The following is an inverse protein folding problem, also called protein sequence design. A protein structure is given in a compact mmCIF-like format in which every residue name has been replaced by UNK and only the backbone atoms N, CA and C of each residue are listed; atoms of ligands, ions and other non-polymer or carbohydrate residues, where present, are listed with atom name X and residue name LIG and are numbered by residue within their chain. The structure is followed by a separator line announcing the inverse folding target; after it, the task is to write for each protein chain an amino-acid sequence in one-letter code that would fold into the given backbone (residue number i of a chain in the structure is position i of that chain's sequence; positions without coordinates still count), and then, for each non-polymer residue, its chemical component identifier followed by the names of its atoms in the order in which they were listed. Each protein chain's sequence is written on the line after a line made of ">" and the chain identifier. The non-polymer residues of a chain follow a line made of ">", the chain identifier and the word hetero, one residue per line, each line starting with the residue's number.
data_IF_008925558188
#
_entry.id   IF_008925558188
#
_cell.length_a   1.000
_cell.length_b   1.000
_cell.length_c   1.000
_cell.angle_alpha   90.00
_cell.angle_beta   90.00
_cell.angle_gamma   90.00
#
_symmetry.space_group_name_H-M   'P 1'
#
loop_
_entity.id
_entity.type
_entity.pdbx_description
1 polymer ?
#
# COMPACT_ATOMS: atom_id res chain seq x y z
N UNK A 1 -6.04 1.79 -32.35
CA UNK A 1 -6.57 0.59 -31.26
C UNK A 1 -5.30 -0.04 -30.98
N UNK A 2 -4.17 -0.08 -30.01
CA UNK A 2 -3.56 -0.97 -29.38
C UNK A 2 -4.04 -2.02 -28.80
N UNK A 3 -3.89 -2.97 -29.65
CA UNK A 3 -3.96 -4.29 -28.81
C UNK A 3 -3.86 -4.40 -27.46
N UNK A 4 -3.19 -3.94 -26.66
CA UNK A 4 -2.97 -3.98 -25.43
C UNK A 4 -3.95 -3.41 -24.20
N UNK A 5 -4.99 -2.84 -24.64
CA UNK A 5 -5.89 -2.10 -23.99
C UNK A 5 -7.20 -2.78 -23.53
N UNK A 6 -7.14 -3.68 -24.16
CA UNK A 6 -8.39 -4.70 -23.94
C UNK A 6 -8.34 -5.90 -23.38
N UNK A 7 -6.85 -5.85 -23.24
CA UNK A 7 -6.76 -7.48 -22.15
C UNK A 7 -6.38 -6.92 -20.96
N UNK A 8 -6.05 -5.92 -20.75
CA UNK A 8 -5.76 -5.07 -19.36
C UNK A 8 -7.23 -5.11 -18.26
N UNK A 9 -8.25 -4.57 -19.31
CA UNK A 9 -9.25 -3.99 -18.73
C UNK A 9 -10.62 -5.44 -18.07
N UNK A 10 -9.67 -6.50 -18.75
CA UNK A 10 -10.81 -8.10 -18.23
C UNK A 10 -10.58 -8.59 -16.88
N UNK A 11 -9.35 -7.98 -15.62
CA UNK A 11 -9.14 -8.76 -14.41
C UNK A 11 -8.44 -7.61 -13.64
N UNK A 12 -9.52 -6.18 -13.75
CA UNK A 12 -9.36 -5.58 -13.25
C UNK A 12 -9.84 -5.80 -11.49
N UNK A 13 -9.21 -5.25 -10.67
CA UNK A 13 -9.52 -5.88 -9.02
C UNK A 13 -10.44 -5.13 -8.45
N UNK A 14 -11.41 -5.88 -7.94
CA UNK A 14 -12.82 -5.26 -7.25
C UNK A 14 -12.38 -4.04 -6.42
N UNK A 15 -13.31 -2.97 -5.92
CA UNK A 15 -12.78 -2.46 -5.39
C UNK A 15 -12.64 -2.83 -3.97
N UNK A 16 -11.81 -1.98 -2.63
CA UNK A 16 -11.59 -2.38 -1.73
C UNK A 16 -10.38 -3.88 -1.55
N UNK A 17 -9.94 -4.03 -2.60
CA UNK A 17 -8.95 -4.96 -2.66
C UNK A 17 -7.59 -4.23 -2.39
N UNK A 18 -6.32 -4.07 -1.75
CA UNK A 18 -5.38 -4.05 -2.26
C UNK A 18 -4.10 -4.87 -2.44
N UNK A 19 -2.92 -3.95 -3.48
CA UNK A 19 -2.29 -4.90 -4.44
C UNK A 19 -1.06 -4.23 -3.74
N UNK A 20 -0.23 -5.35 -3.82
CA UNK A 20 1.40 -5.06 -3.51
C UNK A 20 1.67 -4.75 -4.52
N UNK A 21 2.59 -3.69 -5.06
CA UNK A 21 3.46 -3.92 -5.80
C UNK A 21 4.82 -3.80 -5.84
N UNK A 22 5.77 -4.43 -6.98
CA UNK A 22 7.05 -4.07 -7.27
C UNK A 22 7.34 -3.16 -8.22
N UNK A 23 7.75 -1.67 -7.49
CA UNK A 23 7.97 -0.80 -8.22
C UNK A 23 9.64 -0.40 -8.73
N UNK A 24 9.70 0.07 -9.42
CA UNK A 24 10.90 0.41 -9.67
C UNK A 24 12.02 1.46 -9.65
N UNK A 25 13.39 1.36 -9.16
CA UNK A 25 14.68 2.45 -8.73
C UNK A 25 14.96 1.95 -7.50
N UNK A 26 16.04 3.16 -7.62
CA UNK A 26 16.90 2.83 -6.33
C UNK A 26 16.45 2.75 -4.58
N UNK A 27 15.52 3.37 -4.53
CA UNK A 27 14.91 3.52 -3.54
C UNK A 27 13.79 2.38 -3.10
N UNK A 28 12.70 1.80 -3.84
CA UNK A 28 12.36 0.88 -3.66
C UNK A 28 13.33 -0.68 -3.93
N UNK A 29 13.90 -0.73 -4.40
CA UNK A 29 15.73 -1.80 -4.40
C UNK A 29 15.96 -1.67 -2.70
N UNK A 30 16.01 -0.24 -2.06
CA UNK A 30 16.52 -0.60 -0.85
C UNK A 30 15.51 -1.01 0.20
N UNK A 31 14.62 -0.50 -0.22
CA UNK A 31 13.41 -0.82 0.88
C UNK A 31 13.25 -2.93 0.91
N UNK A 32 13.06 -3.56 -0.73
CA UNK A 32 12.85 -4.69 -0.97
C UNK A 32 14.47 -5.33 0.25
N UNK A 33 14.99 -5.23 -0.36
CA UNK A 33 16.23 -4.96 0.47
C UNK A 33 16.04 -5.50 1.92
N UNK A 34 15.90 -4.68 2.40
CA UNK A 34 15.54 -4.16 3.71
C UNK A 34 14.62 -5.32 4.68
N UNK A 35 13.83 -5.06 3.57
CA UNK A 35 12.23 -5.68 4.41
C UNK A 35 12.30 -7.16 3.78
N UNK A 36 13.36 -7.72 3.05
CA UNK A 36 13.53 -9.01 2.42
C UNK A 36 12.11 -9.31 1.83
N UNK A 37 11.62 -8.78 1.31
CA UNK A 37 10.12 -8.94 0.31
C UNK A 37 10.55 -8.60 -0.99
N UNK A 38 9.97 -8.76 -2.31
CA UNK A 38 9.52 -8.71 -3.87
C UNK A 38 8.86 -7.24 -3.89
N UNK A 39 8.24 -7.17 -3.04
CA UNK A 39 7.33 -5.51 -2.90
C UNK A 39 7.79 -4.34 -2.12
N UNK A 40 7.48 -3.38 -2.37
CA UNK A 40 8.18 -2.40 -2.11
C UNK A 40 6.72 -0.77 -1.58
N UNK A 41 5.89 -1.48 -2.02
CA UNK A 41 4.18 -0.50 -2.23
C UNK A 41 3.33 -0.72 -2.30
N UNK A 42 1.71 -0.50 -1.70
CA UNK A 42 0.72 -0.86 -1.28
C UNK A 42 0.07 0.20 -2.22
N UNK A 43 -1.41 -0.42 -2.70
CA UNK A 43 -2.08 0.63 -2.58
C UNK A 43 -3.74 0.17 -3.01
N UNK A 44 -4.88 0.81 -2.97
CA UNK A 44 -6.08 0.26 -2.62
C UNK A 44 -6.64 0.32 -4.09
N UNK A 45 -7.98 -0.64 -4.31
CA UNK A 45 -8.42 -0.54 -5.78
C UNK A 45 -9.86 0.30 -5.28
N UNK A 46 -9.77 1.03 -6.17
CA UNK A 46 -11.17 1.80 -5.62
C UNK A 46 -12.29 1.58 -6.76
N UNK A 47 -11.85 0.15 -7.53
CA UNK A 47 -12.51 -0.02 -9.08
C UNK A 47 -12.78 0.63 -9.54
N UNK A 48 -12.98 -0.02 -11.24
CA UNK A 48 -13.34 0.49 -12.70
C UNK A 48 -11.97 0.75 -13.21
N UNK A 49 -10.70 0.30 -12.66
CA UNK A 49 -9.42 0.69 -12.51
C UNK A 49 -8.44 1.59 -11.87
N UNK A 50 -9.64 2.12 -11.23
CA UNK A 50 -8.69 3.26 -10.18
C UNK A 50 -8.24 3.03 -9.06
N UNK A 51 -6.66 3.19 -8.77
CA UNK A 51 -6.23 2.62 -7.27
C UNK A 51 -6.02 4.08 -6.47
N UNK A 52 -6.37 3.93 -4.90
CA UNK A 52 -5.78 5.47 -4.34
C UNK A 52 -4.39 4.57 -3.48
N UNK A 53 -3.68 5.35 -3.79
CA UNK A 53 -2.46 5.08 -2.65
C UNK A 53 -2.01 6.49 -1.95
N UNK A 54 -1.12 6.19 -0.67
CA UNK A 54 0.07 7.32 -0.19
C UNK A 54 1.15 7.24 -0.72
N UNK A 55 1.68 8.40 -1.81
CA UNK A 55 2.79 8.62 -1.88
C UNK A 55 3.45 9.94 -1.48
N UNK A 56 4.47 10.14 -1.98
CA UNK A 56 5.26 11.55 -1.90
C UNK A 56 4.41 12.47 -2.73
N UNK A 57 3.69 13.06 -1.91
CA UNK A 57 3.07 14.15 -2.26
C UNK A 57 1.58 14.46 -1.95
N UNK A 58 1.33 13.21 -0.82
CA UNK A 58 -0.02 12.58 -0.86
C UNK A 58 -0.80 11.48 -0.55
N UNK A 59 -1.96 11.40 -0.25
CA UNK A 59 -2.58 10.75 -0.82
C UNK A 59 -3.67 10.53 -2.23
N UNK A 60 -3.47 9.69 -2.91
CA UNK A 60 -3.83 10.17 -4.63
C UNK A 60 -4.77 9.02 -4.95
N UNK A 61 -5.89 9.14 -6.33
CA UNK A 61 -6.23 7.99 -7.25
C UNK A 61 -5.43 8.42 -8.13
N UNK A 62 -5.16 7.11 -8.78
CA UNK A 62 -4.13 7.16 -9.52
C UNK A 62 -5.09 5.86 -10.93
N UNK A 63 -4.31 6.13 -11.54
CA UNK A 63 -4.87 4.77 -12.77
C UNK A 63 -3.87 3.46 -12.36
N UNK A 64 -4.55 2.58 -12.47
CA UNK A 64 -3.53 1.30 -12.06
C UNK A 64 -3.12 1.00 -13.57
N UNK A 65 -3.35 1.25 -14.42
CA UNK A 65 -2.50 1.29 -15.90
C UNK A 65 -1.01 2.05 -15.53
N UNK A 66 -0.72 2.87 -15.09
CA UNK A 66 0.67 3.66 -14.13
C UNK A 66 1.21 2.10 -13.80
N UNK A 67 0.98 0.97 -13.07
CA UNK A 67 1.54 -0.11 -12.73
C UNK A 67 1.74 -1.49 -13.93
N UNK A 68 1.45 -0.97 -15.30
CA UNK A 68 1.59 -1.77 -15.89
C UNK A 68 2.80 -2.43 -16.31
N UNK A 69 3.36 -3.50 -16.24
CA UNK A 69 4.35 -4.09 -16.39
C UNK A 69 5.09 -4.48 -14.79
N UNK A 70 4.75 -4.15 -14.24
CA UNK A 70 5.30 -4.26 -13.07
C UNK A 70 4.92 -5.73 -12.42
N UNK A 71 5.23 -6.34 -11.21
CA UNK A 71 5.00 -7.22 -10.63
C UNK A 71 3.84 -6.63 -9.32
N UNK A 72 2.42 -7.63 -9.68
CA UNK A 72 1.66 -6.71 -8.54
C UNK A 72 1.16 -8.47 -8.31
N UNK A 73 0.52 -8.30 -6.62
CA UNK A 73 0.27 -9.21 -6.07
C UNK A 73 -1.43 -8.69 -5.12
N UNK A 74 -2.29 -9.27 -5.89
CA UNK A 74 -3.81 -9.04 -4.58
C UNK A 74 -4.00 -9.96 -3.78
N UNK A 75 -4.89 -9.26 -2.61
CA UNK A 75 -5.55 -9.73 -1.35
C UNK A 75 -6.64 -10.43 -2.20
N UNK A 76 -7.23 -11.17 -2.99
CA UNK A 76 -8.20 -11.39 -3.76
C UNK A 76 -8.46 -12.93 -2.99
N UNK A 77 -7.64 -13.69 -2.76
CA UNK A 77 -8.16 -14.89 -2.29
C UNK A 77 -8.35 -14.68 -0.78
N UNK A 78 -8.21 -13.47 -0.07
CA UNK A 78 -8.79 -13.25 1.06
C UNK A 78 -10.40 -13.23 0.88
N UNK A 79 -11.00 -13.77 1.81
CA UNK A 79 -12.93 -13.61 2.42
C UNK A 79 -13.01 -12.36 2.57
N UNK A 80 -14.04 -11.64 1.99
CA UNK A 80 -14.12 -10.58 2.36
C UNK A 80 -15.91 -9.95 1.77
N UNK A 81 -16.64 -9.61 2.56
CA UNK A 81 -17.95 -9.38 2.08
C UNK A 81 -18.13 -8.35 1.42
N UNK A 82 -18.49 -7.91 0.32
CA UNK A 82 -19.10 -6.61 -0.46
C UNK A 82 -19.19 -5.05 0.46
N UNK A 83 -20.24 -5.38 1.77
CA UNK A 83 -19.80 -4.13 2.96
C UNK A 83 -18.48 -3.74 3.33
N UNK A 84 -17.42 -5.37 3.88
CA UNK A 84 -16.11 -4.91 4.09
C UNK A 84 -15.36 -4.15 2.70
N UNK A 85 -15.51 -4.29 1.59
CA UNK A 85 -15.20 -4.23 0.50
C UNK A 85 -15.16 -2.30 0.53
N UNK A 86 -16.56 -2.58 0.56
CA UNK A 86 -16.98 -1.03 0.34
C UNK A 86 -16.08 -0.15 1.26
N UNK A 87 -16.54 -0.50 2.69
CA UNK A 87 -15.93 0.19 3.73
C UNK A 87 -14.64 0.42 3.13
N UNK A 88 -13.36 -0.37 2.94
CA UNK A 88 -12.06 -0.40 3.03
C UNK A 88 -11.97 0.88 1.94
N UNK A 89 -13.23 0.76 0.58
CA UNK A 89 -12.37 1.62 -0.41
C UNK A 89 -13.11 2.95 -0.17
N UNK A 90 -14.35 3.31 0.78
CA UNK A 90 -15.00 4.38 1.53
C UNK A 90 -13.67 5.09 2.06
N UNK A 91 -12.99 4.59 3.44
CA UNK A 91 -12.04 4.81 4.26
C UNK A 91 -10.80 5.44 2.99
N UNK A 92 -10.60 4.97 2.25
CA UNK A 92 -8.94 5.10 1.77
C UNK A 92 -9.38 6.04 1.13
N UNK A 93 -10.52 6.29 0.28
CA UNK A 93 -11.04 7.83 -0.80
C UNK A 93 -10.97 8.80 0.23
N UNK A 94 -11.80 8.72 1.78
CA UNK A 94 -11.31 9.94 2.42
C UNK A 94 -10.50 10.15 2.75
N UNK A 95 -9.78 9.67 2.48
CA UNK A 95 -7.99 10.11 2.93
C UNK A 95 -7.64 10.95 1.92
N UNK A 96 -7.56 10.74 0.46
CA UNK A 96 -7.97 12.00 -0.40
C UNK A 96 -6.97 13.20 -0.20
N UNK A 97 -5.98 13.43 -0.56
CA UNK A 97 -5.09 14.75 -0.23
C UNK A 97 -4.64 14.91 0.95
N UNK A 98 -4.57 13.76 1.67
CA UNK A 98 -3.58 13.88 3.32
C UNK A 98 -2.15 13.62 2.57
N UNK A 99 -1.71 14.50 3.65
CA UNK A 99 0.11 14.41 3.25
C UNK A 99 0.57 12.73 3.16
N UNK A 100 1.76 12.68 2.81
CA UNK A 100 2.37 11.32 2.49
C UNK A 100 3.65 11.79 3.72
N UNK A 101 3.42 10.63 4.63
CA UNK A 101 4.89 10.32 5.46
C UNK A 101 6.04 9.93 5.33
N UNK A 102 6.99 10.42 4.04
CA UNK A 102 8.68 10.14 3.47
C UNK A 102 8.87 10.01 4.22
N UNK A 103 9.05 11.00 5.40
CA UNK A 103 10.09 11.27 6.21
C UNK A 103 10.05 10.06 7.62
N UNK A 104 8.83 9.75 8.04
CA UNK A 104 8.94 8.67 8.90
C UNK A 104 9.29 7.16 7.87
N UNK A 105 9.15 7.06 6.68
CA UNK A 105 9.37 5.68 5.89
C UNK A 105 11.30 5.69 5.87
N UNK A 106 11.98 6.79 5.88
CA UNK A 106 12.97 7.27 6.16
C UNK A 106 13.97 7.29 7.51
N UNK A 107 13.12 7.55 8.33
CA UNK A 107 13.08 7.07 9.80
C UNK A 107 13.37 5.94 10.09
N UNK A 108 12.46 4.71 9.36
CA UNK A 108 12.36 3.50 10.13
C UNK A 108 12.98 2.76 9.19
N UNK A 109 13.77 2.71 8.27
CA UNK A 109 14.53 2.56 6.74
C UNK A 109 16.00 2.42 8.10
N UNK A 110 16.33 3.62 8.46
CA UNK A 110 17.70 3.82 9.53
C UNK A 110 17.33 3.23 11.01
N UNK A 111 16.38 2.70 11.33
CA UNK A 111 16.06 2.18 12.62
C UNK A 111 16.61 0.96 12.36
N UNK A 112 16.10 0.76 11.28
CA UNK A 112 16.57 -1.12 10.87
C UNK A 112 17.76 -0.77 10.66
N UNK A 113 18.69 -0.27 9.91
CA UNK A 113 20.05 -0.65 9.91
C UNK A 113 20.53 0.48 11.14
N UNK A 114 19.75 -0.16 12.49
CA UNK A 114 20.58 0.44 13.81
C UNK A 114 21.06 1.67 13.81
N UNK A 115 21.08 2.84 13.24
CA UNK A 115 21.20 3.98 13.20
C UNK A 115 20.36 4.85 14.56
N UNK A 116 20.70 4.78 15.95
CA UNK A 116 19.96 5.45 17.16
C UNK A 116 20.42 6.67 16.94
N UNK A 117 20.60 7.78 15.89
CA UNK A 117 20.53 8.86 16.10
C UNK A 117 19.33 10.38 16.79
N UNK A 118 19.86 11.35 17.73
CA UNK A 118 18.74 12.00 18.18
C UNK A 118 18.30 12.93 17.66
N UNK A 119 18.60 12.95 15.94
CA UNK A 119 18.10 14.01 14.80
C UNK A 119 17.15 13.58 14.40
N UNK A 120 16.35 12.09 14.79
CA UNK A 120 15.52 11.67 14.71
C UNK A 120 14.15 11.78 15.52
N UNK A 121 14.10 12.64 16.55
CA UNK A 121 13.50 12.89 17.44
C UNK A 121 12.57 14.49 16.91
N UNK A 122 13.46 15.24 15.69
CA UNK A 122 12.78 16.22 14.93
C UNK A 122 11.93 15.63 13.81
N UNK A 123 11.91 14.76 13.40
CA UNK A 123 10.76 14.14 12.60
C UNK A 123 9.31 13.81 13.09
N UNK A 124 9.74 13.27 14.22
CA UNK A 124 8.55 12.73 14.95
C UNK A 124 7.16 14.05 14.68
N UNK A 125 7.74 15.60 14.71
CA UNK A 125 6.55 16.15 14.28
C UNK A 125 5.96 16.16 12.90
N UNK A 126 6.41 15.51 11.62
CA UNK A 126 5.80 15.00 10.62
C UNK A 126 4.68 13.82 10.75
N UNK A 127 4.65 13.46 11.76
CA UNK A 127 3.40 12.19 12.06
C UNK A 127 1.68 13.06 11.60
N UNK A 128 1.47 13.78 10.68
CA UNK A 128 0.06 13.88 9.98
C UNK A 128 0.27 13.42 8.77
N UNK A 129 0.80 12.73 8.54
CA UNK A 129 0.94 11.76 6.90
C UNK A 129 0.63 10.16 6.91
N UNK A 130 0.13 10.09 6.11
CA UNK A 130 0.13 8.43 5.86
C UNK A 130 0.65 7.71 4.90
N UNK A 131 1.43 6.41 5.57
CA UNK A 131 2.20 5.66 4.80
C UNK A 131 1.10 4.97 3.82
N UNK A 132 1.77 4.21 3.00
CA UNK A 132 0.80 3.15 2.25
C UNK A 132 0.21 2.35 2.27
N UNK A 133 1.27 1.58 3.42
CA UNK A 133 0.94 0.05 3.97
C UNK A 133 0.06 0.56 5.00
N UNK A 134 0.19 1.34 5.80
CA UNK A 134 -0.58 2.47 7.01
C UNK A 134 -1.95 2.57 6.36
N UNK A 135 -2.20 3.02 5.11
CA UNK A 135 -3.59 2.96 4.52
C UNK A 135 -4.12 2.27 4.37
N UNK A 136 -3.77 1.09 3.95
CA UNK A 136 -4.11 -0.17 3.72
C UNK A 136 -4.40 -0.67 5.29
N UNK A 137 -3.27 -1.00 6.01
CA UNK A 137 -4.03 -1.21 7.48
C UNK A 137 -4.99 -0.73 8.36
N UNK A 138 -5.09 0.57 8.22
CA UNK A 138 -6.17 1.70 8.57
C UNK A 138 -7.67 1.03 7.90
N UNK A 139 -7.60 1.14 6.65
CA UNK A 139 -8.66 0.63 6.23
C UNK A 139 -9.36 -0.66 6.11
N UNK A 140 -8.33 -1.38 6.58
CA UNK A 140 -8.47 -3.14 6.96
C UNK A 140 -9.37 -2.72 8.20
N UNK A 141 -8.73 -2.14 9.24
CA UNK A 141 -9.28 -2.11 10.88
C UNK A 141 -10.97 -1.29 10.40
N UNK A 142 -10.80 -0.42 9.80
CA UNK A 142 -12.48 0.25 9.70
C UNK A 142 -13.50 -0.24 9.35
N UNK A 143 -12.97 -1.18 8.17
CA UNK A 143 -13.56 -2.33 7.83
C UNK A 143 -13.48 -3.78 8.38
N UNK A 144 -13.38 -3.71 9.96
CA UNK A 144 -13.07 -4.74 10.67
C UNK A 144 -12.35 -6.30 10.16
N UNK A 145 -11.47 -6.18 9.60
CA UNK A 145 -10.56 -7.12 8.97
C UNK A 145 -9.20 -6.59 9.55
N UNK A 146 -8.34 -8.01 10.15
CA UNK A 146 -7.10 -7.84 10.43
C UNK A 146 -5.89 -7.88 9.85
N UNK A 147 -6.01 -6.60 8.82
CA UNK A 147 -4.44 -5.74 8.43
C UNK A 147 -3.50 -5.11 9.33
N UNK A 148 -3.55 -5.48 10.16
CA UNK A 148 -2.35 -5.17 11.08
C UNK A 148 -0.97 -5.86 11.41
N UNK A 149 -1.59 -7.14 10.84
CA UNK A 149 -0.55 -8.52 10.94
C UNK A 149 0.49 -8.26 12.51
N UNK A 150 -0.83 -8.23 13.40
CA UNK A 150 0.05 -8.38 14.68
C UNK A 150 0.55 -7.40 15.01
N UNK A 151 0.44 -6.46 14.52
CA UNK A 151 0.83 -4.83 14.80
C UNK A 151 -0.54 -4.24 15.93
N UNK A 152 0.06 -3.64 17.04
CA UNK A 152 -0.96 -2.67 17.90
C UNK A 152 -1.54 -1.51 16.87
N UNK A 153 -0.02 -0.85 16.40
CA UNK A 153 0.02 0.34 15.44
C UNK A 153 -0.47 0.07 14.18
N UNK A 154 -0.67 0.76 13.53
CA UNK A 154 -0.95 0.87 11.79
C UNK A 154 0.26 1.06 10.99
N UNK A 155 0.27 2.05 11.41
CA UNK A 155 2.10 2.83 11.18
C UNK A 155 3.42 1.64 11.14
N UNK A 156 3.08 0.60 11.61
CA UNK A 156 4.18 -0.37 12.12
C UNK A 156 4.23 -1.28 11.10
N UNK A 157 2.91 -1.30 10.24
CA UNK A 157 2.62 -2.28 9.13
C UNK A 157 3.61 -1.91 7.73
N UNK A 158 4.09 -2.88 7.15
CA UNK A 158 5.03 -2.70 6.49
C UNK A 158 4.65 -3.40 4.92
N UNK A 159 4.75 -3.21 3.33
CA UNK A 159 4.42 -3.57 2.34
C UNK A 159 4.78 -4.91 2.97
N UNK A 160 6.13 -5.69 3.35
CA UNK A 160 6.76 -6.78 3.49
C UNK A 160 5.42 -7.75 4.19
N UNK A 161 4.74 -6.95 5.14
CA UNK A 161 3.87 -7.69 6.21
C UNK A 161 2.67 -7.91 5.78
N UNK A 162 2.45 -7.08 4.78
CA UNK A 162 0.67 -7.11 4.29
C UNK A 162 1.06 -8.48 2.32
N UNK A 163 2.45 -8.64 2.27
CA UNK A 163 2.56 -9.23 0.78
C UNK A 163 2.52 -10.91 1.24
N UNK A 164 2.90 -10.89 2.96
CA UNK A 164 2.88 -12.21 3.36
C UNK A 164 1.47 -12.90 4.25
N UNK A 165 0.63 -12.02 3.53
CA UNK A 165 -0.89 -12.48 4.43
C UNK A 165 -1.07 -13.64 3.67
N UNK A 166 -2.37 -14.32 4.36
CA UNK A 166 -2.93 -15.24 3.72
C UNK A 166 -3.78 -14.97 2.14
N UNK A 167 -4.05 -15.62 1.19
CA UNK A 167 -4.78 -14.90 0.00
C UNK A 167 -4.40 -14.05 -0.96
N UNK A 168 -3.36 -13.58 -0.73
CA UNK A 168 -2.69 -13.20 -1.72
C UNK A 168 -2.20 -13.71 -3.00
N UNK A 169 -2.40 -12.97 -4.39
CA UNK A 169 -2.59 -13.83 -5.68
C UNK A 169 -2.02 -13.14 -6.57
N UNK A 170 -1.24 -14.12 -7.55
CA UNK A 170 -0.52 -13.14 -8.65
C UNK A 170 -1.74 -12.31 -9.15
N UNK A 171 -1.53 -10.81 -9.86
CA UNK A 171 -2.24 -10.15 -10.48
C UNK A 171 -1.92 -10.65 -12.34
N UNK A 172 -3.00 -10.78 -12.83
CA UNK A 172 -2.69 -11.31 -14.55
C UNK A 172 -2.25 -9.78 -15.26
#
# INVERSE_FOLDING_TARGET
>A
MAPNETVFRRDLPLAGVYGCVQTHGLVPLLIRLVTRSPFDHVFISTGGGQIIEAEPGGVRIRDIAEYAGCRIEYNTGEPMTDIQRAAVAEYASSKRGEPYAWAADAVDGLRCLGLRWRILARFERARRSVMCSELAAQAGQYAGLDWNCGQDDPCQVTPAMLARRPGMQPGT
#
